data_IF_302197862325
#
_entry.id   IF_302197862325
#
_cell.length_a   1.000
_cell.length_b   1.000
_cell.length_c   1.000
_cell.angle_alpha   90.00
_cell.angle_beta   90.00
_cell.angle_gamma   90.00
#
_symmetry.space_group_name_H-M   'P 1'
#
loop_
_entity.id
_entity.type
_entity.pdbx_description
1 polymer ?
#
# COMPACT_ATOMS: atom_id res chain seq x y z
N UNK A 1 22.38 0.63 5.65
CA UNK A 1 22.03 -1.34 5.55
C UNK A 1 20.55 -1.22 5.08
N UNK A 2 20.60 -1.52 3.61
CA UNK A 2 19.10 -1.63 3.19
C UNK A 2 18.56 -3.05 4.07
N UNK A 3 17.50 -3.13 4.82
CA UNK A 3 16.92 -4.64 5.38
C UNK A 3 16.22 -5.43 4.33
N UNK A 4 16.02 -6.85 5.14
CA UNK A 4 16.17 -7.68 4.64
C UNK A 4 14.53 -8.26 3.75
N UNK A 5 14.25 -7.15 3.90
CA UNK A 5 12.70 -7.13 3.45
C UNK A 5 12.43 -6.93 1.55
N UNK A 6 13.40 -6.45 1.25
CA UNK A 6 12.87 -6.46 -0.56
C UNK A 6 13.58 -8.21 -0.70
N UNK A 7 13.78 -9.12 -0.26
CA UNK A 7 14.11 -10.58 -0.53
C UNK A 7 12.87 -11.40 -0.83
N UNK A 8 11.96 -10.70 0.19
CA UNK A 8 10.44 -11.55 0.38
C UNK A 8 9.57 -11.32 -0.56
N UNK A 9 9.59 -10.09 -0.78
CA UNK A 9 8.49 -9.22 -1.86
C UNK A 9 9.19 -8.54 -2.78
N UNK A 10 8.62 -9.12 -4.53
CA UNK A 10 8.73 -8.48 -6.04
C UNK A 10 8.42 -7.08 -5.52
N UNK A 11 9.05 -5.89 -6.20
CA UNK A 11 8.94 -4.94 -6.27
C UNK A 11 7.82 -4.97 -7.10
N UNK A 12 7.21 -3.55 -7.09
CA UNK A 12 5.43 -3.36 -7.78
C UNK A 12 5.35 -2.17 -8.82
N UNK A 13 5.27 -2.44 -9.71
CA UNK A 13 5.56 -1.40 -10.88
C UNK A 13 4.40 -0.31 -10.88
N UNK A 14 4.86 0.79 -10.86
CA UNK A 14 3.82 2.34 -11.13
C UNK A 14 2.65 1.48 -12.07
N UNK A 15 1.60 2.41 -11.85
CA UNK A 15 -0.07 2.14 -12.25
C UNK A 15 -0.72 0.48 -11.99
N UNK A 16 0.32 -0.81 -11.03
CA UNK A 16 -0.42 -1.77 -10.19
C UNK A 16 -1.37 -1.55 -9.08
N UNK A 17 -2.51 -2.03 -9.64
CA UNK A 17 -3.67 -2.32 -8.69
C UNK A 17 -3.03 -3.06 -6.82
N UNK A 18 -3.22 -2.16 -5.86
CA UNK A 18 -2.44 -2.97 -4.60
C UNK A 18 -4.18 -2.61 -3.75
N UNK A 19 -4.14 -3.31 -2.72
CA UNK A 19 -4.91 -3.69 -2.13
C UNK A 19 -4.59 -2.93 -0.53
N UNK A 20 -5.05 -2.09 -0.12
CA UNK A 20 -4.43 -1.32 1.16
C UNK A 20 -5.20 -1.87 2.26
N UNK A 21 -4.76 -2.31 3.40
CA UNK A 21 -5.30 -2.97 4.65
C UNK A 21 -6.39 -1.64 5.33
N UNK A 22 -7.23 -1.57 6.06
CA UNK A 22 -7.93 -0.87 6.60
C UNK A 22 -7.60 -0.88 7.88
N UNK A 23 -7.59 -0.25 8.96
CA UNK A 23 -7.15 -0.81 10.56
C UNK A 23 -8.11 -1.36 11.52
N UNK A 24 -8.50 -1.78 11.75
CA UNK A 24 -9.75 -2.26 12.48
C UNK A 24 -10.20 -0.81 13.71
N UNK A 25 -9.90 0.11 14.28
CA UNK A 25 -9.58 1.04 14.64
C UNK A 25 -10.29 2.23 14.11
N UNK A 26 -10.26 2.08 12.50
CA UNK A 26 -10.35 3.04 11.22
C UNK A 26 -12.00 2.45 10.64
N UNK A 27 -12.14 1.22 11.14
CA UNK A 27 -13.32 0.80 10.19
C UNK A 27 -14.13 -0.07 11.51
N UNK A 28 -15.40 0.85 11.15
CA UNK A 28 -16.94 0.12 11.72
C UNK A 28 -17.42 -1.14 11.32
N UNK A 29 -18.09 -1.73 11.95
CA UNK A 29 -18.79 -3.33 11.68
C UNK A 29 -19.62 -3.16 10.84
N UNK A 30 -18.92 -3.96 9.86
CA UNK A 30 -19.26 -4.18 8.39
C UNK A 30 -18.55 -3.48 6.89
N UNK A 31 -17.96 -2.51 7.39
CA UNK A 31 -17.16 -1.60 6.36
C UNK A 31 -15.56 -3.11 5.80
N UNK A 32 -15.65 -2.57 4.33
CA UNK A 32 -14.63 -3.29 3.53
C UNK A 32 -13.56 -3.51 4.24
N UNK A 33 -12.19 -4.66 4.88
CA UNK A 33 -11.24 -4.64 5.52
C UNK A 33 -10.51 -3.72 4.78
N UNK A 34 -10.27 -3.68 3.30
CA UNK A 34 -9.04 -3.47 2.37
C UNK A 34 -10.07 -2.48 1.31
N UNK A 35 -8.82 -1.19 1.22
CA UNK A 35 -9.58 -0.36 0.25
C UNK A 35 -8.72 -0.52 -1.29
N UNK A 36 -8.85 -0.33 -2.46
CA UNK A 36 -8.29 -0.62 -4.25
C UNK A 36 -7.45 0.98 -4.45
N UNK A 37 -6.20 0.67 -4.18
CA UNK A 37 -5.64 2.12 -4.79
C UNK A 37 -4.12 1.28 -6.22
N UNK A 38 -4.41 2.42 -6.71
CA UNK A 38 -3.21 2.28 -7.81
C UNK A 38 -2.10 3.24 -7.37
N UNK A 39 -0.55 2.32 -7.54
CA UNK A 39 0.48 2.90 -7.38
C UNK A 39 0.86 4.29 -8.53
N UNK A 40 1.25 5.25 -7.86
CA UNK A 40 1.72 6.43 -8.93
C UNK A 40 2.74 6.97 -8.76
N UNK A 41 4.05 6.68 -7.87
CA UNK A 41 5.21 6.72 -7.70
C UNK A 41 5.79 5.54 -6.91
N UNK A 42 6.99 5.91 -6.97
CA UNK A 42 7.98 4.93 -6.10
C UNK A 42 9.22 6.37 -5.94
N UNK A 43 9.01 6.22 -4.71
CA UNK A 43 10.02 7.46 -4.01
C UNK A 43 11.54 7.10 -3.63
N UNK A 44 12.78 7.59 -3.78
CA UNK A 44 13.99 7.38 -3.55
C UNK A 44 14.13 6.77 -2.04
N UNK A 45 13.25 6.46 -1.30
CA UNK A 45 13.15 6.06 0.00
C UNK A 45 12.66 4.79 -0.24
N UNK A 46 12.26 4.33 -1.00
CA UNK A 46 11.66 2.64 -1.75
C UNK A 46 10.26 2.85 -1.18
N UNK A 47 9.23 4.24 -0.66
CA UNK A 47 7.79 4.31 -0.12
C UNK A 47 7.22 4.59 -1.60
N UNK A 48 5.72 4.01 -1.33
CA UNK A 48 5.13 4.41 -2.59
C UNK A 48 3.52 5.22 -2.44
N UNK A 49 3.55 6.09 -3.17
CA UNK A 49 2.27 7.01 -3.03
C UNK A 49 1.01 6.08 -4.02
N UNK A 50 0.21 6.48 -3.59
CA UNK A 50 -1.08 5.78 -3.95
C UNK A 50 -2.15 6.48 -4.14
N UNK A 51 -3.05 6.47 -5.30
CA UNK A 51 -4.25 6.61 -5.46
C UNK A 51 -4.98 5.74 -5.33
N UNK A 52 -6.54 6.42 -4.61
CA UNK A 52 -7.95 5.80 -4.85
C UNK A 52 -8.74 6.61 -5.59
N UNK A 53 -9.84 5.74 -5.68
CA UNK A 53 -11.06 6.52 -6.71
C UNK A 53 -11.67 7.66 -5.97
N UNK A 54 -11.05 7.84 -4.53
CA UNK A 54 -11.41 9.30 -3.75
C UNK A 54 -10.42 10.23 -3.97
N UNK A 55 -9.22 9.78 -4.24
CA UNK A 55 -8.11 11.26 -4.46
C UNK A 55 -6.71 10.30 -3.95
N UNK A 56 -5.53 11.15 -3.64
CA UNK A 56 -4.42 10.74 -3.35
C UNK A 56 -4.38 10.39 -1.82
N UNK A 57 -3.83 9.32 -1.69
CA UNK A 57 -3.25 9.33 -0.07
C UNK A 57 -2.79 10.23 0.63
N UNK A 58 -2.71 10.47 0.99
CA UNK A 58 -1.46 11.84 1.46
C UNK A 58 0.13 10.99 2.27
N UNK A 59 -0.02 10.10 2.69
CA UNK A 59 0.74 8.66 3.71
C UNK A 59 1.43 7.84 2.52
N UNK A 60 3.00 7.65 2.83
CA UNK A 60 3.72 6.76 1.92
C UNK A 60 3.34 5.33 2.63
N UNK A 61 3.49 4.28 1.53
CA UNK A 61 3.46 2.86 2.00
C UNK A 61 4.43 2.68 1.87
N UNK A 62 4.75 1.28 2.35
CA UNK A 62 5.84 0.54 2.61
C UNK A 62 5.23 -0.93 1.51
N UNK A 63 6.10 -1.30 0.88
CA UNK A 63 5.96 -2.83 0.29
C UNK A 63 5.43 -3.67 1.06
N UNK A 64 5.99 -3.65 1.97
CA UNK A 64 5.39 -4.79 3.34
C UNK A 64 3.83 -4.59 3.66
N UNK A 65 3.15 -3.47 3.65
CA UNK A 65 2.37 -3.16 3.95
C UNK A 65 0.93 -3.67 3.01
N UNK A 66 1.38 -3.74 1.43
CA UNK A 66 0.84 -3.60 0.17
C UNK A 66 0.83 -4.84 -0.48
N UNK A 67 1.60 -5.84 0.62
CA UNK A 67 1.68 -7.47 0.09
C UNK A 67 1.04 -7.85 1.41
N UNK A 68 0.58 -7.47 2.60
CA UNK A 68 0.03 -8.30 3.25
C UNK A 68 -1.30 -8.46 3.26
N UNK A 69 -2.04 -9.74 2.27
CA UNK A 69 -2.95 -10.54 2.73
C UNK A 69 -3.12 -11.17 3.72
N UNK A 70 -3.91 -10.96 4.51
CA UNK A 70 -4.22 -11.84 6.04
C UNK A 70 -4.60 -12.95 5.21
#
# INVERSE_FOLDING_TARGET
>A
MKTDSILKYPVVSIGTNVMLPVPDIDRNKGDSRNIIGVIMEVTTDDLYKIRTKNGIIAQLFSLFILQNKN
#
